data_IF_167751281136
#
_entry.id   IF_167751281136
#
_cell.length_a   1.000
_cell.length_b   1.000
_cell.length_c   1.000
_cell.angle_alpha   90.00
_cell.angle_beta   90.00
_cell.angle_gamma   90.00
#
_symmetry.space_group_name_H-M   'P 1'
#
loop_
_entity.id
_entity.type
_entity.pdbx_description
1 polymer ?
#
# COMPACT_ATOMS: atom_id res chain seq x y z
N UNK A 1 65.44 38.55 -33.40
CA UNK A 1 64.21 38.32 -34.05
C UNK A 1 63.68 36.75 -34.27
N UNK A 2 64.51 36.37 -35.47
CA UNK A 2 63.54 35.08 -35.33
C UNK A 2 63.38 33.48 -34.70
N UNK A 3 63.77 33.91 -34.13
CA UNK A 3 64.47 32.66 -32.21
C UNK A 3 62.66 32.81 -31.83
N UNK A 4 62.33 34.35 -31.53
CA UNK A 4 60.90 34.60 -30.54
C UNK A 4 59.86 33.64 -31.52
N UNK A 5 59.75 34.32 -32.71
CA UNK A 5 58.80 33.67 -33.62
C UNK A 5 58.64 31.85 -33.14
N UNK A 6 59.98 31.45 -33.49
CA UNK A 6 60.11 30.10 -33.68
C UNK A 6 59.53 29.49 -31.97
N UNK A 7 60.20 29.86 -31.63
CA UNK A 7 59.07 29.78 -29.65
C UNK A 7 58.14 29.97 -29.62
N UNK A 8 57.69 31.13 -30.30
CA UNK A 8 55.89 31.22 -29.98
C UNK A 8 54.79 30.32 -31.06
N UNK A 9 55.58 29.50 -32.26
CA UNK A 9 54.90 29.28 -32.86
C UNK A 9 55.08 27.50 -32.52
N UNK A 10 56.14 27.35 -31.91
CA UNK A 10 56.14 25.78 -31.00
C UNK A 10 55.04 25.81 -29.83
N UNK A 11 55.01 26.69 -28.90
CA UNK A 11 54.06 27.20 -27.78
C UNK A 11 52.77 27.03 -28.38
N UNK A 12 52.09 27.92 -29.27
CA UNK A 12 50.79 27.85 -30.15
C UNK A 12 50.30 26.56 -30.46
N UNK A 13 51.42 26.19 -31.52
CA UNK A 13 51.38 24.23 -31.95
C UNK A 13 50.95 23.50 -30.51
N UNK A 14 52.30 23.55 -29.63
CA UNK A 14 51.86 22.87 -28.41
C UNK A 14 49.82 23.00 -27.42
N UNK A 15 49.86 24.64 -27.65
CA UNK A 15 48.60 24.53 -27.03
C UNK A 15 47.42 24.05 -27.90
N UNK A 16 47.50 24.03 -29.26
CA UNK A 16 46.30 23.83 -29.85
C UNK A 16 46.64 22.22 -30.04
N UNK A 17 47.32 21.22 -29.89
CA UNK A 17 47.91 20.02 -30.00
C UNK A 17 46.55 19.93 -28.22
N UNK A 18 47.16 20.14 -27.13
CA UNK A 18 46.81 20.33 -26.09
C UNK A 18 45.15 20.12 -26.04
N UNK A 19 45.09 21.47 -26.56
CA UNK A 19 43.16 21.68 -26.60
C UNK A 19 42.26 20.66 -27.74
N UNK A 20 42.98 20.26 -28.41
CA UNK A 20 42.29 19.22 -29.25
C UNK A 20 42.27 18.01 -28.63
N UNK A 21 43.61 17.50 -27.95
CA UNK A 21 43.56 16.13 -26.62
C UNK A 21 42.68 16.44 -26.34
N UNK A 22 42.23 17.66 -25.27
CA UNK A 22 41.42 17.90 -24.18
C UNK A 22 40.12 17.69 -24.48
N UNK A 23 39.57 18.22 -25.92
CA UNK A 23 38.92 18.52 -26.37
C UNK A 23 38.12 16.74 -26.85
N UNK A 24 38.99 16.62 -27.49
CA UNK A 24 38.79 14.65 -27.89
C UNK A 24 38.67 13.83 -26.23
N UNK A 25 38.96 14.05 -25.37
CA UNK A 25 39.35 14.00 -24.12
C UNK A 25 37.63 13.75 -23.72
N UNK A 26 37.30 15.49 -23.43
CA UNK A 26 36.04 15.41 -22.92
C UNK A 26 34.89 14.48 -23.88
N UNK A 27 35.08 14.71 -25.04
CA UNK A 27 34.09 13.70 -25.92
C UNK A 27 34.03 12.18 -25.77
N UNK A 28 35.44 11.46 -25.39
CA UNK A 28 35.76 9.94 -24.97
C UNK A 28 34.72 9.74 -23.48
N UNK A 29 35.30 10.71 -22.74
CA UNK A 29 35.19 10.86 -21.27
C UNK A 29 33.23 10.84 -21.23
N UNK A 30 32.69 11.56 -22.00
CA UNK A 30 31.33 11.88 -21.64
C UNK A 30 30.58 10.18 -22.23
N UNK A 31 31.24 9.31 -22.79
CA UNK A 31 30.46 7.86 -23.23
C UNK A 31 30.83 7.10 -22.24
N UNK A 32 32.17 7.08 -21.36
CA UNK A 32 33.20 6.25 -21.14
C UNK A 32 33.22 6.40 -19.35
N UNK A 33 33.32 7.54 -18.79
CA UNK A 33 33.56 7.85 -17.83
C UNK A 33 32.46 9.51 -17.46
N UNK A 34 30.69 9.19 -17.56
CA UNK A 34 30.14 10.27 -17.90
C UNK A 34 29.66 10.82 -16.14
N UNK A 35 30.21 12.24 -16.10
CA UNK A 35 29.91 12.61 -15.22
C UNK A 35 28.57 13.72 -15.37
N UNK A 36 27.69 13.70 -14.12
CA UNK A 36 26.11 14.41 -13.97
C UNK A 36 26.58 15.31 -12.20
N UNK A 37 26.21 16.42 -12.73
CA UNK A 37 26.14 17.27 -11.21
C UNK A 37 24.20 16.96 -11.46
N UNK A 38 23.45 17.04 -11.99
CA UNK A 38 22.29 16.84 -11.72
C UNK A 38 21.18 15.42 -11.26
N UNK A 39 22.07 15.53 -10.05
CA UNK A 39 21.89 14.18 -8.92
C UNK A 39 21.60 14.77 -8.06
N UNK A 40 20.54 14.58 -6.77
CA UNK A 40 20.05 13.69 -5.82
C UNK A 40 19.61 12.91 -4.80
N UNK A 41 19.80 13.29 -3.42
CA UNK A 41 19.24 12.20 -2.50
C UNK A 41 18.23 12.23 -2.48
N UNK A 42 17.11 11.05 -3.33
CA UNK A 42 15.92 10.78 -3.00
C UNK A 42 15.40 9.71 -1.56
N UNK A 43 14.57 10.05 -1.09
CA UNK A 43 14.02 8.48 -0.15
C UNK A 43 12.47 8.60 -1.07
N UNK A 44 11.64 7.79 0.60
CA UNK A 44 10.41 7.69 0.29
C UNK A 44 9.97 8.75 1.01
N UNK A 45 8.93 9.58 1.01
CA UNK A 45 8.13 10.59 1.39
C UNK A 45 6.55 10.18 1.53
N UNK A 46 6.16 9.50 2.96
CA UNK A 46 5.01 8.95 3.18
C UNK A 46 4.34 9.72 3.67
N UNK A 47 2.85 10.23 3.19
CA UNK A 47 1.99 11.12 4.01
C UNK A 47 1.20 10.37 5.08
N UNK A 48 1.30 10.82 6.22
CA UNK A 48 0.75 10.03 7.28
C UNK A 48 -0.76 10.70 7.37
N UNK A 49 -2.22 10.47 7.18
CA UNK A 49 -3.10 10.85 7.14
C UNK A 49 -3.95 10.17 8.04
N UNK A 50 -4.77 10.48 9.05
CA UNK A 50 -5.84 9.66 9.51
C UNK A 50 -6.91 9.01 9.09
N UNK A 51 -6.87 7.60 9.80
CA UNK A 51 -8.10 6.89 8.90
C UNK A 51 -9.34 7.33 9.59
N UNK A 52 -9.19 7.56 10.59
CA UNK A 52 -10.81 8.20 11.74
C UNK A 52 -11.03 9.34 11.84
N UNK A 53 -11.87 10.32 11.40
CA UNK A 53 -11.70 11.85 11.77
C UNK A 53 -11.88 11.70 13.19
N UNK A 54 -11.59 13.03 14.04
CA UNK A 54 -11.72 13.62 14.82
C UNK A 54 -10.85 14.75 15.32
N UNK A 55 -10.97 14.98 16.44
CA UNK A 55 -10.17 16.87 17.39
C UNK A 55 -9.11 15.38 18.12
N UNK A 56 -7.81 16.37 17.54
CA UNK A 56 -6.50 16.09 17.90
C UNK A 56 -6.46 15.90 19.38
N UNK A 57 -6.42 15.28 20.39
CA UNK A 57 -6.28 15.31 21.94
C UNK A 57 -4.63 15.63 22.48
N UNK A 58 -3.61 14.66 21.44
CA UNK A 58 -2.52 14.98 22.01
C UNK A 58 -1.50 15.15 20.42
N UNK A 59 -0.22 15.30 20.46
CA UNK A 59 0.66 15.20 19.88
C UNK A 59 1.97 15.22 20.38
N UNK A 60 2.64 13.40 20.14
CA UNK A 60 3.70 13.51 21.21
C UNK A 60 4.87 13.33 20.53
N UNK A 61 4.86 13.94 19.14
CA UNK A 61 5.85 14.31 18.05
C UNK A 61 6.29 15.77 17.88
N UNK A 62 7.46 16.17 17.52
CA UNK A 62 7.82 17.52 17.38
C UNK A 62 8.30 17.25 15.25
N UNK A 63 7.92 18.23 14.78
CA UNK A 63 8.52 18.89 13.90
C UNK A 63 10.23 18.61 13.46
N UNK A 64 10.86 17.58 12.56
CA UNK A 64 12.02 17.23 12.32
C UNK A 64 12.42 16.10 13.69
N UNK A 65 11.45 15.59 13.78
CA UNK A 65 11.87 14.58 15.46
C UNK A 65 11.95 13.44 14.60
N UNK A 66 13.24 12.55 14.89
CA UNK A 66 13.54 11.18 15.03
C UNK A 66 12.46 10.18 15.78
N UNK A 67 12.13 9.47 15.40
CA UNK A 67 10.92 8.08 15.47
C UNK A 67 11.06 6.85 15.30
N UNK A 68 10.64 5.64 16.19
CA UNK A 68 11.16 4.47 16.09
C UNK A 68 9.65 4.07 15.77
N UNK A 69 9.64 2.74 15.31
CA UNK A 69 8.17 2.01 14.68
C UNK A 69 7.46 1.70 15.64
N UNK A 70 6.24 1.92 15.68
CA UNK A 70 5.23 2.04 16.68
C UNK A 70 5.33 3.63 17.68
N UNK A 71 6.29 3.88 17.57
CA UNK A 71 6.15 5.61 18.64
C UNK A 71 5.09 6.14 18.07
N UNK A 72 3.90 6.46 19.28
CA UNK A 72 2.50 7.47 19.01
C UNK A 72 2.74 8.64 18.21
N UNK A 73 2.22 8.98 17.50
CA UNK A 73 2.33 10.39 16.56
C UNK A 73 1.38 11.48 17.36
N UNK A 74 0.16 11.00 17.13
CA UNK A 74 -1.23 11.71 17.85
C UNK A 74 -1.87 11.06 17.81
N UNK A 75 -2.85 11.60 19.13
CA UNK A 75 -3.67 10.69 19.76
C UNK A 75 -4.86 11.99 18.82
N UNK A 76 -6.34 11.01 18.68
CA UNK A 76 -7.66 11.64 18.57
C UNK A 76 -8.47 11.47 19.45
N UNK A 77 -9.43 12.18 19.60
CA UNK A 77 -10.60 12.21 21.09
C UNK A 77 -11.41 10.68 20.69
N UNK A 78 -11.24 9.60 21.86
CA UNK A 78 -11.49 8.46 21.73
C UNK A 78 -13.25 8.25 21.97
N UNK A 79 -13.75 9.18 22.98
CA UNK A 79 -14.73 9.14 23.59
C UNK A 79 -15.80 8.58 22.67
N UNK A 80 -16.26 9.49 21.51
CA UNK A 80 -16.74 8.35 20.90
C UNK A 80 -17.19 7.26 20.08
N UNK A 81 -15.62 6.64 19.92
CA UNK A 81 -15.23 5.50 19.20
C UNK A 81 -15.26 4.23 20.70
N UNK A 82 -15.17 4.34 21.73
CA UNK A 82 -15.37 3.99 23.06
C UNK A 82 -16.76 3.74 23.17
N UNK A 83 -17.30 4.96 23.13
CA UNK A 83 -19.19 4.75 23.01
C UNK A 83 -19.36 3.77 21.91
N UNK A 84 -18.80 4.08 20.67
CA UNK A 84 -18.79 3.20 19.66
C UNK A 84 -19.25 1.44 19.62
N UNK A 85 -17.67 1.00 20.61
CA UNK A 85 -17.44 -0.47 21.30
C UNK A 85 -18.51 -0.56 22.48
N UNK A 86 -18.84 -0.07 23.43
CA UNK A 86 -19.78 -0.02 24.04
C UNK A 86 -21.19 -0.50 23.59
N UNK A 87 -21.75 0.24 22.78
CA UNK A 87 -22.91 -0.13 21.78
C UNK A 87 -23.00 -0.87 21.13
N UNK A 88 -21.87 -1.79 20.32
CA UNK A 88 -21.60 -2.64 19.75
C UNK A 88 -21.47 -4.10 20.75
N UNK A 89 -20.87 -3.82 21.70
CA UNK A 89 -21.08 -4.95 22.67
C UNK A 89 -22.23 -5.36 23.56
N UNK A 90 -22.84 -4.25 23.81
CA UNK A 90 -24.42 -4.22 24.19
C UNK A 90 -25.39 -4.90 22.80
N UNK A 91 -25.14 -4.74 21.98
CA UNK A 91 -25.97 -5.25 20.72
C UNK A 91 -25.25 -7.31 20.54
N UNK A 92 -24.03 -6.64 20.35
CA UNK A 92 -23.80 -8.39 20.74
C UNK A 92 -24.50 -9.40 21.46
N UNK A 93 -24.22 -8.63 23.31
CA UNK A 93 -25.03 -9.44 24.33
C UNK A 93 -26.72 -9.68 23.66
N UNK A 94 -27.38 -8.53 23.21
CA UNK A 94 -28.44 -8.62 22.81
C UNK A 94 -29.22 -10.15 21.76
N UNK A 95 -28.05 -9.89 20.91
CA UNK A 95 -28.02 -10.70 19.64
C UNK A 95 -27.58 -12.18 20.52
N UNK A 96 -26.93 -12.90 21.11
CA UNK A 96 -26.87 -13.61 21.92
C UNK A 96 -28.02 -13.89 22.78
N UNK A 97 -28.67 -13.07 23.48
CA UNK A 97 -29.92 -13.13 24.26
C UNK A 97 -30.56 -13.47 23.14
N UNK A 98 -30.98 -12.87 22.36
CA UNK A 98 -31.96 -13.38 20.63
C UNK A 98 -31.89 -14.88 20.36
N UNK A 99 -30.49 -15.47 20.25
CA UNK A 99 -30.23 -16.60 20.02
C UNK A 99 -30.59 -17.72 20.98
N UNK A 100 -30.27 -17.09 22.42
CA UNK A 100 -31.19 -18.13 23.47
C UNK A 100 -32.77 -18.22 23.25
N UNK A 101 -33.55 -17.22 22.82
CA UNK A 101 -34.72 -17.59 22.51
C UNK A 101 -35.33 -17.86 21.59
N UNK A 102 -34.35 -18.02 20.21
CA UNK A 102 -34.49 -18.79 19.01
C UNK A 102 -34.53 -20.49 19.60
N UNK A 103 -33.37 -20.74 20.47
CA UNK A 103 -32.94 -22.31 20.93
C UNK A 103 -34.02 -22.85 21.72
N UNK A 104 -34.93 -21.95 22.36
CA UNK A 104 -36.11 -22.17 23.36
C UNK A 104 -37.45 -22.48 22.39
N UNK A 105 -37.57 -21.65 21.30
CA UNK A 105 -38.48 -22.14 20.14
C UNK A 105 -38.36 -22.86 19.02
N UNK A 106 -37.00 -23.50 18.86
CA UNK A 106 -36.82 -24.65 18.03
C UNK A 106 -37.37 -25.55 18.78
N UNK A 107 -36.96 -25.98 20.35
CA UNK A 107 -37.47 -27.22 21.45
C UNK A 107 -39.02 -27.37 21.58
N UNK A 108 -39.46 -25.95 21.72
CA UNK A 108 -41.29 -26.19 21.54
C UNK A 108 -41.50 -26.19 20.26
N UNK A 109 -41.07 -26.06 18.94
CA UNK A 109 -41.22 -26.52 17.34
C UNK A 109 -40.86 -28.25 17.13
N UNK A 110 -39.68 -28.76 18.26
CA UNK A 110 -39.85 -29.95 18.14
C UNK A 110 -40.81 -30.78 18.48
N UNK A 111 -41.19 -30.11 19.49
CA UNK A 111 -42.59 -30.79 21.25
C UNK A 111 -43.38 -30.57 19.87
N UNK A 112 -43.90 -29.64 19.25
CA UNK A 112 -44.91 -29.65 18.29
C UNK A 112 -45.11 -30.18 16.84
N UNK A 113 -43.90 -30.78 16.81
CA UNK A 113 -43.86 -31.52 15.58
C UNK A 113 -44.15 -33.30 15.99
N UNK A 114 -43.41 -33.37 17.38
CA UNK A 114 -43.95 -34.82 18.33
C UNK A 114 -45.26 -35.06 18.07
N UNK A 115 -46.10 -33.90 18.57
CA UNK A 115 -47.54 -33.79 18.91
C UNK A 115 -48.41 -34.13 17.72
N UNK A 116 -47.71 -33.49 16.74
CA UNK A 116 -48.62 -33.79 15.41
C UNK A 116 -48.81 -34.72 14.63
N UNK A 117 -47.35 -35.44 14.91
CA UNK A 117 -46.97 -37.03 14.55
C UNK A 117 -47.50 -38.06 14.97
N UNK A 118 -47.56 -37.70 16.46
CA UNK A 118 -48.77 -38.58 17.24
C UNK A 118 -50.04 -38.56 16.81
N UNK A 119 -51.11 -37.47 16.24
CA UNK A 119 -51.91 -37.18 15.75
C UNK A 119 -52.48 -37.91 14.67
N UNK A 120 -51.32 -37.80 13.56
CA UNK A 120 -51.25 -38.19 12.27
C UNK A 120 -50.89 -39.66 12.67
N UNK A 121 -50.21 -40.11 13.31
CA UNK A 121 -50.05 -42.02 13.61
C UNK A 121 -51.55 -42.49 13.85
N UNK A 122 -51.92 -41.75 14.73
CA UNK A 122 -53.96 -42.36 15.25
C UNK A 122 -54.39 -42.12 13.88
N UNK A 123 -54.70 -40.96 13.79
CA UNK A 123 -55.54 -41.11 12.59
C UNK A 123 -55.27 -41.58 11.10
N UNK A 124 -54.13 -41.88 10.33
CA UNK A 124 -53.80 -43.02 9.44
C UNK A 124 -54.04 -44.39 10.16
N UNK A 125 -53.89 -44.83 11.36
CA UNK A 125 -54.36 -46.10 12.04
C UNK A 125 -55.51 -46.35 11.89
N UNK A 126 -56.21 -45.65 12.25
CA UNK A 126 -57.53 -45.52 12.39
C UNK A 126 -58.27 -45.61 10.54
N UNK A 127 -58.22 -44.69 9.89
CA UNK A 127 -58.00 -44.58 8.73
C UNK A 127 -58.14 -45.99 7.87
N UNK A 128 -56.34 -46.41 8.27
CA UNK A 128 -56.20 -48.02 7.61
C UNK A 128 -57.18 -49.60 8.01
N UNK A 129 -57.87 -49.02 9.55
CA UNK A 129 -58.52 -50.73 10.08
C UNK A 129 -59.82 -49.45 9.38
N UNK A 130 -60.65 -48.63 9.53
CA UNK A 130 -61.94 -48.36 8.85
C UNK A 130 -61.78 -49.07 7.10
N UNK A 131 -60.86 -48.90 6.31
CA UNK A 131 -60.54 -49.08 5.62
C UNK A 131 -60.54 -50.90 4.72
N UNK A 132 -59.67 -51.47 5.68
CA UNK A 132 -59.95 -52.96 5.84
C UNK A 132 -61.47 -53.43 6.26
N UNK A 133 -62.16 -52.58 7.10
CA UNK A 133 -63.80 -52.98 7.51
C UNK A 133 -64.90 -52.73 6.19
N UNK A 134 -64.37 -51.64 5.66
CA UNK A 134 -64.59 -51.01 4.40
C UNK A 134 -65.00 -52.10 2.87
N UNK A 135 -63.47 -52.90 2.81
CA UNK A 135 -63.43 -54.07 1.99
C UNK A 135 -64.26 -55.19 2.39
N UNK A 136 -64.50 -55.09 4.05
CA UNK A 136 -65.40 -56.61 4.08
C UNK A 136 -67.03 -56.05 4.00
N UNK A 137 -67.20 -54.91 3.95
CA UNK A 137 -68.12 -54.30 3.60
C UNK A 137 -69.28 -53.98 4.54
N UNK A 138 -68.55 -54.15 5.92
CA UNK A 138 -68.95 -53.74 7.58
C UNK A 138 -69.08 -52.59 7.94
N UNK A 139 -68.93 -51.22 7.15
CA UNK A 139 -68.76 -50.07 7.83
C UNK A 139 -69.10 -49.58 6.16
N UNK A 140 -69.62 -48.09 6.13
CA UNK A 140 -70.76 -46.70 5.49
C UNK A 140 -69.54 -46.22 4.68
N UNK A 141 -69.89 -45.83 2.97
CA UNK A 141 -68.71 -44.89 2.44
C UNK A 141 -68.45 -43.63 2.95
N UNK A 142 -69.43 -42.93 3.81
CA UNK A 142 -69.18 -41.63 4.35
C UNK A 142 -67.83 -42.01 5.44
N UNK A 143 -67.87 -42.95 6.53
CA UNK A 143 -67.28 -43.29 7.21
C UNK A 143 -65.88 -43.53 6.75
N UNK A 144 -66.09 -44.40 5.57
CA UNK A 144 -64.03 -44.09 5.07
C UNK A 144 -63.77 -42.62 4.64
N UNK A 145 -64.70 -42.28 3.74
CA UNK A 145 -64.45 -41.06 3.77
C UNK A 145 -64.29 -39.61 4.86
N UNK A 146 -64.90 -39.89 5.50
CA UNK A 146 -64.53 -39.26 7.09
C UNK A 146 -62.62 -39.40 7.67
N UNK A 147 -62.44 -40.76 7.56
CA UNK A 147 -61.02 -41.13 7.85
C UNK A 147 -60.14 -40.67 7.09
N UNK A 148 -60.32 -40.60 5.92
CA UNK A 148 -59.50 -40.79 4.59
C UNK A 148 -59.14 -38.61 4.82
N UNK A 149 -60.16 -37.81 5.12
CA UNK A 149 -60.13 -36.82 5.31
C UNK A 149 -59.59 -35.89 6.42
N UNK A 150 -59.77 -36.98 7.88
CA UNK A 150 -59.32 -36.66 8.99
C UNK A 150 -57.87 -37.26 8.81
N UNK A 151 -57.29 -38.08 8.08
CA UNK A 151 -55.65 -38.34 7.65
C UNK A 151 -55.20 -37.51 7.35
N UNK A 152 -55.84 -36.93 6.06
CA UNK A 152 -55.23 -35.72 5.29
C UNK A 152 -55.02 -34.38 6.12
N UNK A 153 -56.32 -33.93 6.66
CA UNK A 153 -56.21 -33.08 7.54
C UNK A 153 -54.90 -32.85 8.94
N UNK A 154 -54.93 -34.17 9.13
CA UNK A 154 -53.95 -34.43 10.11
C UNK A 154 -52.14 -34.66 9.54
N UNK A 155 -51.80 -35.27 8.37
CA UNK A 155 -50.79 -35.24 7.58
C UNK A 155 -50.58 -33.86 7.20
N UNK A 156 -51.45 -32.54 6.88
CA UNK A 156 -51.25 -31.29 6.25
C UNK A 156 -50.68 -30.57 7.58
N UNK A 157 -51.30 -30.95 8.53
CA UNK A 157 -50.90 -30.45 10.30
C UNK A 157 -49.68 -31.04 10.56
N UNK A 158 -49.05 -32.20 10.17
CA UNK A 158 -47.83 -32.73 10.37
C UNK A 158 -46.67 -31.66 9.81
N UNK A 159 -47.00 -31.74 8.32
CA UNK A 159 -46.03 -30.58 7.24
C UNK A 159 -45.71 -29.36 8.29
N UNK A 160 -46.99 -28.79 8.33
CA UNK A 160 -47.24 -27.52 8.44
C UNK A 160 -46.24 -27.25 9.53
N UNK A 161 -46.05 -28.22 10.71
CA UNK A 161 -45.42 -28.44 11.58
C UNK A 161 -43.72 -28.35 11.53
N UNK A 162 -43.68 -29.48 10.94
CA UNK A 162 -42.12 -29.35 10.00
C UNK A 162 -41.67 -28.63 9.53
N UNK A 163 -42.44 -27.58 8.70
CA UNK A 163 -42.00 -26.57 7.73
C UNK A 163 -41.52 -25.58 8.46
N UNK A 164 -42.57 -24.99 9.82
CA UNK A 164 -42.19 -23.88 11.16
C UNK A 164 -40.74 -24.53 11.55
N UNK A 165 -40.71 -25.73 11.91
CA UNK A 165 -39.63 -26.23 12.55
C UNK A 165 -38.57 -25.92 12.00
N UNK A 166 -38.60 -26.01 10.52
CA UNK A 166 -37.15 -26.08 8.99
C UNK A 166 -36.87 -24.46 9.20
N UNK A 167 -38.08 -23.73 9.28
CA UNK A 167 -37.75 -22.25 9.59
C UNK A 167 -36.80 -21.61 10.95
N UNK A 168 -36.85 -22.49 11.86
CA UNK A 168 -36.69 -21.59 12.93
C UNK A 168 -35.89 -22.42 13.33
N UNK A 169 -34.86 -23.80 12.47
CA UNK A 169 -33.38 -23.70 12.09
C UNK A 169 -33.07 -23.43 11.17
N UNK A 170 -33.14 -22.78 9.86
CA UNK A 170 -32.57 -21.89 9.11
C UNK A 170 -32.31 -20.30 10.05
N UNK A 171 -32.79 -19.88 10.78
CA UNK A 171 -32.63 -18.72 11.40
C UNK A 171 -31.80 -19.13 12.41
N UNK A 172 -31.61 -20.06 13.01
CA UNK A 172 -30.60 -20.44 14.14
C UNK A 172 -29.47 -20.55 13.57
N UNK A 173 -29.03 -21.03 12.65
CA UNK A 173 -28.02 -21.09 11.85
C UNK A 173 -27.60 -23.30 12.19
N UNK A 174 -26.26 -23.14 11.62
CA UNK A 174 -25.86 -24.53 11.39
C UNK A 174 -25.29 -25.16 12.52
N UNK A 175 -24.52 -23.71 13.21
CA UNK A 175 -23.25 -23.75 14.78
C UNK A 175 -24.73 -23.13 15.79
N UNK A 176 -23.99 -23.63 16.96
CA UNK A 176 -24.12 -22.96 18.18
C UNK A 176 -23.33 -21.65 18.43
N UNK A 177 -24.19 -20.57 18.53
CA UNK A 177 -23.18 -18.92 18.78
C UNK A 177 -22.71 -18.67 17.30
N UNK A 178 -23.49 -19.12 16.21
CA UNK A 178 -22.97 -18.54 14.96
C UNK A 178 -23.86 -18.34 14.26
N UNK A 179 -25.30 -18.16 14.67
CA UNK A 179 -26.36 -17.19 14.42
C UNK A 179 -25.78 -15.97 13.88
N UNK A 180 -26.67 -15.97 12.44
CA UNK A 180 -26.21 -14.66 11.38
C UNK A 180 -26.29 -13.47 11.88
N UNK A 181 -27.33 -13.76 12.91
CA UNK A 181 -27.21 -12.06 13.62
C UNK A 181 -26.47 -12.05 15.05
N UNK A 182 -25.74 -13.09 15.76
CA UNK A 182 -24.47 -12.92 16.31
C UNK A 182 -23.38 -12.55 16.20
N UNK A 183 -23.12 -12.92 14.53
CA UNK A 183 -21.48 -12.74 13.31
C UNK A 183 -22.13 -10.84 13.12
N UNK A 184 -23.13 -10.50 13.29
CA UNK A 184 -23.50 -9.60 12.14
C UNK A 184 -22.84 -8.54 13.92
N UNK A 185 -23.33 -8.92 14.90
CA UNK A 185 -23.07 -8.38 15.79
C UNK A 185 -21.76 -8.34 16.58
N UNK A 186 -20.89 -9.21 16.30
CA UNK A 186 -19.55 -10.00 16.34
C UNK A 186 -18.86 -8.86 15.17
N UNK A 187 -19.11 -8.82 13.84
CA UNK A 187 -18.08 -7.96 12.82
C UNK A 187 -18.17 -6.45 13.21
N UNK A 188 -19.85 -5.46 13.96
CA UNK A 188 -20.10 -4.67 14.10
C UNK A 188 -18.77 -4.31 15.85
N UNK A 189 -18.98 -4.93 16.45
CA UNK A 189 -17.60 -4.97 17.40
C UNK A 189 -16.52 -4.99 16.96
N UNK A 190 -16.06 -6.02 16.01
CA UNK A 190 -14.77 -5.48 15.31
C UNK A 190 -14.39 -4.26 14.54
N UNK A 191 -15.53 -3.62 14.13
CA UNK A 191 -15.70 -2.55 13.20
C UNK A 191 -15.35 -1.51 14.28
N UNK A 192 -16.13 -1.33 15.41
CA UNK A 192 -15.96 -0.42 16.41
C UNK A 192 -14.57 -0.22 17.34
N UNK A 193 -13.93 -1.58 17.55
CA UNK A 193 -12.59 -1.68 17.75
C UNK A 193 -11.36 -1.33 17.15
N UNK A 194 -11.73 -1.50 15.73
CA UNK A 194 -10.53 -1.03 14.73
C UNK A 194 -10.70 0.68 14.56
N UNK A 195 -11.74 1.02 14.56
CA UNK A 195 -12.26 2.52 14.42
C UNK A 195 -11.32 3.27 15.69
N UNK A 196 -11.88 2.56 16.92
CA UNK A 196 -10.94 2.87 18.22
C UNK A 196 -9.32 2.91 18.17
N UNK A 197 -9.28 1.83 17.64
CA UNK A 197 -7.24 1.60 17.80
C UNK A 197 -6.33 2.74 16.39
N UNK A 198 -7.80 3.07 15.62
CA UNK A 198 -7.04 4.11 14.48
C UNK A 198 -7.01 6.00 14.93
N UNK A 199 -7.86 5.77 16.42
CA UNK A 199 -7.64 6.79 16.62
C UNK A 199 -6.21 7.17 17.42
N UNK A 200 -5.24 6.18 17.62
CA UNK A 200 -4.27 6.42 17.82
C UNK A 200 -3.40 6.17 16.78
N UNK A 201 -2.32 7.12 16.12
CA UNK A 201 -1.66 6.83 14.46
C UNK A 201 -0.22 6.89 14.96
N UNK A 202 0.50 5.76 14.83
CA UNK A 202 1.80 5.27 15.06
C UNK A 202 2.67 5.30 14.26
N UNK A 203 3.91 5.35 14.08
CA UNK A 203 4.78 5.32 13.23
C UNK A 203 5.08 3.72 12.86
N UNK A 204 5.19 4.27 11.18
CA UNK A 204 5.26 2.57 10.50
C UNK A 204 6.48 2.07 10.49
N UNK A 205 7.58 2.80 10.12
CA UNK A 205 8.75 2.43 10.67
C UNK A 205 9.84 3.10 11.57
N UNK A 206 11.10 2.80 11.24
CA UNK A 206 11.91 3.90 12.18
C UNK A 206 12.34 4.79 11.12
N UNK A 207 12.02 6.34 11.24
CA UNK A 207 12.02 7.52 10.47
C UNK A 207 12.02 9.17 11.03
N UNK A 208 11.75 10.35 10.45
CA UNK A 208 11.94 11.23 11.06
C UNK A 208 10.61 12.02 10.36
N UNK A 209 9.71 12.35 11.27
CA UNK A 209 8.73 13.58 10.94
C UNK A 209 8.93 15.11 10.41
N UNK A 210 8.17 15.29 9.34
CA UNK A 210 8.71 16.45 8.85
C UNK A 210 7.33 17.14 8.85
N UNK A 211 7.56 18.61 8.17
CA UNK A 211 6.20 18.96 7.95
C UNK A 211 4.89 18.89 9.07
N UNK A 212 5.47 19.15 10.26
CA UNK A 212 4.05 18.92 11.18
C UNK A 212 3.01 19.95 11.19
N UNK A 213 2.15 19.72 10.87
CA UNK A 213 0.41 20.95 10.41
C UNK A 213 -0.11 20.45 11.61
N UNK A 214 -0.12 19.94 12.75
CA UNK A 214 -0.98 19.40 13.75
C UNK A 214 -0.76 20.10 14.60
N UNK A 215 -1.66 20.52 15.75
CA UNK A 215 -1.54 20.63 17.11
C UNK A 215 -3.29 20.80 17.73
N UNK A 216 -2.58 20.38 19.03
CA UNK A 216 -4.25 19.95 20.47
C UNK A 216 -5.26 21.01 19.87
N UNK A 217 -6.22 20.06 19.52
CA UNK A 217 -7.34 21.02 19.62
C UNK A 217 -8.38 21.55 17.74
N UNK A 218 -6.91 21.01 16.74
CA UNK A 218 -7.25 20.84 15.47
C UNK A 218 -8.29 19.62 15.25
N UNK A 219 -9.19 19.93 14.01
CA UNK A 219 -9.57 18.77 13.42
C UNK A 219 -8.96 18.14 12.67
N UNK A 220 -8.66 16.28 13.04
CA UNK A 220 -7.90 15.34 12.18
C UNK A 220 -9.29 14.79 11.28
N UNK A 221 -9.13 15.23 9.90
CA UNK A 221 -10.01 14.57 8.62
C UNK A 221 -9.19 13.07 8.15
N UNK A 222 -10.17 12.20 8.07
CA UNK A 222 -10.15 11.00 7.53
C UNK A 222 -9.37 11.04 5.67
N UNK A 223 -8.29 10.38 5.65
CA UNK A 223 -7.33 10.54 4.52
C UNK A 223 -7.20 11.99 3.84
N UNK A 224 -6.76 13.15 5.01
CA UNK A 224 -5.92 14.15 5.24
C UNK A 224 -5.13 13.69 5.50
N UNK A 225 -3.54 14.65 4.95
CA UNK A 225 -2.33 13.94 5.15
C UNK A 225 -2.11 15.57 6.82
N UNK A 226 -1.73 14.62 7.33
CA UNK A 226 -1.33 15.75 8.84
C UNK A 226 0.52 16.61 8.74
N UNK A 227 0.83 15.11 8.77
CA UNK A 227 2.65 15.55 8.32
C UNK A 227 3.20 14.23 7.84
N UNK A 228 4.49 14.41 7.14
CA UNK A 228 5.13 13.88 6.09
C UNK A 228 6.24 12.64 7.69
N UNK A 229 6.14 11.39 7.00
CA UNK A 229 6.92 11.11 7.32
C UNK A 229 8.52 10.25 6.82
N UNK A 230 9.72 10.69 6.77
CA UNK A 230 10.61 9.91 6.00
C UNK A 230 11.60 8.71 6.72
N UNK A 231 11.43 7.49 6.06
CA UNK A 231 11.88 6.29 6.60
C UNK A 231 13.48 6.62 6.39
N UNK A 232 14.17 6.18 7.59
CA UNK A 232 15.84 6.45 7.73
C UNK A 232 16.83 5.57 6.99
N UNK A 233 15.81 4.39 6.36
CA UNK A 233 16.48 3.41 5.92
C UNK A 233 16.50 3.45 4.24
N UNK A 234 15.39 4.25 3.46
CA UNK A 234 14.95 4.70 2.49
C UNK A 234 15.91 5.59 1.60
N UNK A 235 16.94 6.16 1.90
CA UNK A 235 17.30 6.82 1.48
C UNK A 235 18.69 6.14 -0.01
N UNK A 236 18.21 6.67 -1.23
CA UNK A 236 19.17 6.39 -2.97
C UNK A 236 19.45 7.82 -3.50
N UNK A 237 20.52 7.50 -4.23
CA UNK A 237 20.53 8.71 -4.98
C UNK A 237 20.56 8.42 -6.37
N UNK A 238 19.44 9.73 -7.17
CA UNK A 238 18.93 9.78 -8.42
C UNK A 238 19.84 10.69 -9.23
N UNK A 239 20.34 10.16 -10.26
CA UNK A 239 20.92 11.07 -11.05
C UNK A 239 20.71 11.19 -12.60
N UNK A 240 20.30 12.45 -13.12
CA UNK A 240 20.30 12.61 -14.88
C UNK A 240 21.19 12.35 -15.24
N UNK A 241 21.53 11.61 -16.11
CA UNK A 241 22.34 11.35 -17.12
C UNK A 241 21.98 11.94 -18.65
N UNK A 242 22.95 11.98 -19.42
CA UNK A 242 22.31 12.25 -20.86
C UNK A 242 22.72 10.32 -21.74
N UNK A 243 21.32 10.77 -22.52
CA UNK A 243 20.82 9.50 -23.40
C UNK A 243 22.12 8.98 -24.05
N UNK A 244 23.08 9.34 -24.28
CA UNK A 244 24.30 9.34 -25.09
C UNK A 244 25.23 8.24 -23.95
N UNK A 245 25.36 9.08 -22.91
CA UNK A 245 26.45 9.04 -21.84
C UNK A 245 26.21 7.83 -20.86
N UNK A 246 25.12 7.09 -20.89
CA UNK A 246 24.82 6.01 -20.56
C UNK A 246 24.80 4.65 -21.19
N UNK A 247 24.75 4.91 -22.53
CA UNK A 247 24.44 3.99 -23.48
C UNK A 247 25.78 2.74 -23.54
N UNK A 248 26.54 3.14 -23.06
CA UNK A 248 27.75 1.77 -22.81
C UNK A 248 27.68 1.76 -21.27
N UNK A 249 26.90 1.96 -20.38
CA UNK A 249 26.97 2.15 -18.99
C UNK A 249 25.60 0.67 -18.81
N UNK A 250 25.98 -0.39 -18.41
CA UNK A 250 25.14 -1.37 -17.28
C UNK A 250 25.45 -2.10 -16.04
N UNK A 251 24.73 -3.02 -15.50
CA UNK A 251 24.48 -3.07 -14.20
C UNK A 251 25.74 -3.36 -13.65
N UNK A 252 26.99 -3.61 -14.47
CA UNK A 252 28.31 -3.61 -13.63
C UNK A 252 29.04 -2.59 -13.81
N UNK A 253 28.51 -1.34 -13.96
CA UNK A 253 28.91 -0.36 -13.79
C UNK A 253 28.83 0.27 -12.07
N UNK A 254 29.87 1.00 -11.80
CA UNK A 254 30.29 1.10 -10.22
C UNK A 254 30.16 2.78 -10.67
N UNK A 255 29.71 3.72 -9.30
CA UNK A 255 29.08 4.94 -9.36
C UNK A 255 30.44 5.85 -8.30
N UNK A 256 30.76 6.42 -8.67
CA UNK A 256 31.39 7.60 -7.24
C UNK A 256 30.64 8.91 -7.39
N UNK A 257 30.18 9.36 -6.04
CA UNK A 257 29.03 10.26 -5.53
C UNK A 257 29.82 11.09 -4.45
N UNK A 258 29.98 12.43 -5.09
CA UNK A 258 30.68 13.51 -4.04
C UNK A 258 29.04 14.02 -3.74
N UNK A 259 28.95 14.72 -2.38
CA UNK A 259 28.02 15.66 -1.53
C UNK A 259 28.30 16.67 -1.69
N UNK A 260 27.56 17.63 -1.59
CA UNK A 260 27.55 18.74 -1.23
C UNK A 260 28.18 19.46 -0.03
N UNK A 261 27.52 18.26 0.67
CA UNK A 261 27.39 18.52 2.22
C UNK A 261 28.86 18.47 2.41
N UNK A 262 29.44 17.41 1.92
CA UNK A 262 30.91 16.41 1.76
C UNK A 262 31.77 16.94 1.08
N UNK A 263 32.39 17.94 0.92
CA UNK A 263 33.42 18.53 0.34
C UNK A 263 34.52 17.37 0.35
N UNK A 264 35.22 17.14 -0.79
CA UNK A 264 36.14 16.41 -0.37
C UNK A 264 36.21 14.71 -0.29
N UNK A 265 34.60 14.26 -0.05
CA UNK A 265 34.82 12.93 0.17
C UNK A 265 33.82 12.23 -1.18
N UNK A 266 34.46 10.59 -1.26
CA UNK A 266 33.64 10.18 -2.31
C UNK A 266 33.15 8.75 -1.91
N UNK A 267 32.02 8.82 -2.41
CA UNK A 267 31.41 7.72 -1.67
C UNK A 267 31.04 6.71 -3.12
N UNK A 268 31.22 5.13 -3.12
CA UNK A 268 31.17 4.10 -3.56
C UNK A 268 29.33 4.04 -3.95
N UNK A 269 28.97 3.51 -5.38
CA UNK A 269 27.64 3.20 -4.87
C UNK A 269 27.21 2.24 -6.55
N UNK A 270 26.42 1.59 -6.63
CA UNK A 270 26.22 0.36 -7.51
C UNK A 270 24.81 0.95 -8.30
N UNK A 271 24.94 0.83 -9.39
CA UNK A 271 23.18 1.08 -9.98
C UNK A 271 22.43 -0.19 -9.56
N UNK A 272 21.61 0.42 -9.45
CA UNK A 272 20.30 -0.04 -8.69
C UNK A 272 19.50 -0.69 -10.11
N UNK A 273 19.14 0.95 -10.96
CA UNK A 273 18.33 0.59 -12.26
C UNK A 273 18.08 2.15 -12.36
N UNK A 274 17.68 1.84 -13.50
CA UNK A 274 17.53 2.99 -15.02
C UNK A 274 15.86 3.28 -15.15
N UNK A 275 15.82 4.54 -15.39
CA UNK A 275 14.16 4.79 -15.83
C UNK A 275 14.27 3.91 -16.77
N UNK A 276 13.40 3.39 -17.64
CA UNK A 276 12.65 3.08 -19.03
C UNK A 276 11.78 4.08 -19.72
N UNK A 277 11.51 5.14 -19.15
CA UNK A 277 10.48 6.12 -20.02
C UNK A 277 10.53 7.47 -19.02
N UNK A 278 10.16 8.32 -19.76
CA UNK A 278 10.22 9.62 -19.58
C UNK A 278 9.23 10.19 -20.12
N UNK A 279 8.38 11.16 -18.96
CA UNK A 279 7.02 11.66 -19.31
C UNK A 279 6.45 12.46 -20.57
N UNK A 280 7.99 13.20 -21.24
CA UNK A 280 7.81 13.51 -22.30
C UNK A 280 7.06 12.53 -23.72
N UNK A 281 7.37 11.39 -23.62
CA UNK A 281 6.75 10.15 -24.31
C UNK A 281 5.33 10.00 -24.02
N UNK A 282 4.96 10.32 -22.70
CA UNK A 282 3.60 9.63 -22.37
C UNK A 282 2.39 10.50 -22.92
N UNK A 283 1.71 9.77 -24.41
CA UNK A 283 0.55 10.54 -24.67
C UNK A 283 -0.55 10.47 -23.99
N UNK A 284 -1.86 11.13 -23.33
CA UNK A 284 -2.66 10.95 -22.37
C UNK A 284 -3.36 10.41 -23.55
N UNK A 285 -4.77 9.56 -23.21
CA UNK A 285 -5.50 8.78 -24.56
C UNK A 285 -6.68 10.27 -24.08
N UNK A 286 -7.09 10.50 -25.06
CA UNK A 286 -7.57 11.87 -25.19
C UNK A 286 -8.65 11.39 -26.72
N UNK A 287 -8.80 10.94 -27.20
CA UNK A 287 -9.43 10.52 -28.57
C UNK A 287 -9.09 12.07 -29.62
N UNK A 288 -8.37 12.82 -29.19
CA UNK A 288 -7.50 13.27 -30.24
C UNK A 288 -6.15 12.60 -31.58
N UNK A 289 -6.59 13.08 -32.54
CA UNK A 289 -4.93 12.26 -33.10
C UNK A 289 -3.89 12.38 -32.99
N UNK A 290 -2.45 12.30 -32.51
CA UNK A 290 -1.57 12.30 -32.58
C UNK A 290 -0.67 13.74 -32.89
N UNK A 291 -0.54 14.82 -32.50
CA UNK A 291 -0.25 15.86 -32.96
C UNK A 291 1.54 15.88 -33.23
N UNK A 292 1.99 16.03 -34.42
CA UNK A 292 3.37 16.12 -34.82
C UNK A 292 4.07 17.30 -34.02
N UNK A 293 5.36 16.75 -32.79
CA UNK A 293 5.60 17.63 -32.11
C UNK A 293 6.77 18.34 -33.49
N UNK A 294 6.40 19.83 -33.39
CA UNK A 294 7.30 20.47 -34.35
C UNK A 294 8.50 21.68 -33.27
N UNK A 295 9.47 21.09 -33.41
CA UNK A 295 10.46 22.07 -32.37
C UNK A 295 11.40 22.53 -33.37
N UNK A 296 11.60 23.86 -33.43
CA UNK A 296 12.27 25.03 -34.36
C UNK A 296 13.83 24.88 -33.61
N UNK A 297 14.04 24.06 -32.74
CA UNK A 297 15.74 23.98 -32.93
C UNK A 297 16.72 23.96 -33.57
N UNK A 298 16.96 24.41 -34.44
CA UNK A 298 18.59 23.96 -34.82
C UNK A 298 19.19 22.97 -34.34
N UNK A 299 19.42 22.95 -32.69
CA UNK A 299 19.84 21.43 -32.22
C UNK A 299 19.27 21.07 -31.08
N UNK A 300 18.65 20.11 -31.06
CA UNK A 300 18.15 18.96 -30.67
C UNK A 300 19.13 18.83 -28.88
N UNK A 301 17.96 19.01 -27.90
CA UNK A 301 18.32 18.70 -26.28
C UNK A 301 18.62 17.29 -26.40
N UNK A 302 19.80 17.52 -25.42
CA UNK A 302 19.71 15.96 -24.81
C UNK A 302 18.97 15.47 -24.14
N UNK A 303 18.25 14.45 -24.43
CA UNK A 303 17.20 13.57 -23.47
C UNK A 303 18.35 12.59 -22.64
N UNK A 304 17.98 13.51 -21.07
CA UNK A 304 18.20 12.75 -20.06
C UNK A 304 17.51 11.54 -19.77
N UNK A 305 17.97 10.57 -19.18
CA UNK A 305 17.78 9.23 -18.47
C UNK A 305 17.80 9.45 -16.66
N UNK A 306 17.11 8.84 -15.92
CA UNK A 306 17.43 9.21 -14.67
C UNK A 306 18.08 7.38 -14.41
N UNK A 307 19.24 7.40 -13.44
CA UNK A 307 19.69 6.14 -12.89
C UNK A 307 20.10 6.34 -11.70
N UNK A 308 18.99 5.62 -10.78
CA UNK A 308 19.00 5.51 -9.61
C UNK A 308 20.26 4.39 -9.22
N UNK A 309 20.93 4.65 -8.13
CA UNK A 309 22.01 4.38 -7.27
C UNK A 309 21.75 4.03 -5.86
N UNK A 310 22.37 2.72 -5.20
CA UNK A 310 21.79 2.32 -4.34
C UNK A 310 23.03 1.92 -3.38
N UNK A 311 23.54 2.19 -2.06
CA UNK A 311 24.95 1.99 -1.63
C UNK A 311 24.59 0.81 -0.46
N UNK A 312 25.74 -0.05 -0.12
CA UNK A 312 25.72 -1.15 1.36
C UNK A 312 26.00 -0.23 2.38
N UNK A 313 26.66 0.74 2.03
CA UNK A 313 27.42 1.36 3.67
C UNK A 313 25.83 2.46 3.83
N UNK A 314 26.31 2.54 5.27
CA UNK A 314 24.97 3.85 5.57
C UNK A 314 25.23 4.98 5.65
N UNK A 315 24.33 5.95 4.62
CA UNK A 315 24.90 6.73 4.01
C UNK A 315 24.92 7.69 5.43
N UNK A 316 25.34 9.33 5.60
CA UNK A 316 25.91 9.79 6.73
C UNK A 316 24.83 10.66 6.68
N UNK A 317 24.46 10.62 8.51
CA UNK A 317 23.15 11.31 9.08
C UNK A 317 22.66 13.03 8.39
N UNK A 318 23.74 13.23 7.93
CA UNK A 318 23.40 14.90 7.71
C UNK A 318 22.63 14.98 6.26
N UNK A 319 22.76 13.61 5.70
CA UNK A 319 22.08 13.92 4.03
C UNK A 319 20.74 13.92 4.61
N UNK A 320 19.80 14.43 3.97
CA UNK A 320 18.59 14.63 3.58
C UNK A 320 17.81 14.36 2.19
N UNK A 321 16.59 14.25 2.06
CA UNK A 321 15.67 14.46 0.95
C UNK A 321 15.96 15.65 -0.01
N UNK A 322 16.79 15.78 -1.18
CA UNK A 322 16.92 16.34 -1.91
C UNK A 322 18.14 17.36 -1.82
N UNK A 323 19.30 16.59 -0.83
CA UNK A 323 20.65 17.25 -0.94
C UNK A 323 21.03 16.98 -2.51
N UNK A 324 21.98 17.71 -2.40
CA UNK A 324 22.69 17.69 -4.05
C UNK A 324 23.90 16.70 -3.80
N UNK A 325 24.02 15.75 -5.26
CA UNK A 325 25.32 14.88 -5.38
C UNK A 325 26.19 15.55 -6.71
N UNK A 326 26.90 14.94 -7.10
CA UNK A 326 27.61 14.68 -8.77
C UNK A 326 28.08 13.35 -8.35
N UNK A 327 28.08 13.05 -9.33
CA UNK A 327 27.64 11.36 -9.78
C UNK A 327 28.87 11.20 -10.59
N UNK A 328 30.04 10.35 -10.88
CA UNK A 328 30.42 9.37 -12.00
C UNK A 328 30.43 8.04 -12.46
N UNK A 329 29.89 7.81 -13.61
CA UNK A 329 30.01 6.33 -13.82
C UNK A 329 31.24 5.96 -14.39
N UNK A 330 31.61 4.63 -14.08
CA UNK A 330 32.34 4.14 -14.56
C UNK A 330 32.00 2.27 -14.86
N UNK A 331 32.82 1.96 -16.23
CA UNK A 331 32.67 0.29 -16.68
C UNK A 331 33.85 -0.19 -15.93
N UNK A 332 33.41 -1.21 -15.03
CA UNK A 332 34.38 -1.89 -13.79
C UNK A 332 35.39 -2.45 -14.60
N UNK A 333 35.52 -2.78 -15.69
CA UNK A 333 36.21 -3.71 -16.74
C UNK A 333 37.32 -3.13 -17.13
N UNK A 334 37.69 -1.63 -17.04
CA UNK A 334 38.53 -0.99 -17.84
C UNK A 334 39.55 0.10 -16.63
N UNK A 335 40.47 0.14 -15.95
CA UNK A 335 41.46 0.66 -15.35
C UNK A 335 41.82 1.86 -15.36
N UNK A 336 42.05 2.38 -16.79
CA UNK A 336 41.95 3.82 -16.86
C UNK A 336 41.23 4.49 -17.01
N UNK A 337 40.03 3.85 -16.96
CA UNK A 337 38.28 5.37 -16.81
C UNK A 337 38.59 4.77 -15.26
N UNK A 338 38.39 4.19 -14.11
CA UNK A 338 38.09 3.93 -12.99
C UNK A 338 39.16 4.99 -12.53
N UNK A 339 40.46 5.24 -12.74
CA UNK A 339 41.34 6.08 -12.38
C UNK A 339 41.21 7.27 -12.72
N UNK A 340 40.77 7.85 -14.24
CA UNK A 340 40.46 9.24 -14.42
C UNK A 340 39.00 9.81 -13.72
N UNK A 341 37.84 8.26 -14.06
CA UNK A 341 36.61 8.82 -12.88
C UNK A 341 36.75 9.31 -11.35
N UNK A 342 38.12 8.42 -10.82
CA UNK A 342 38.49 8.89 -9.10
C UNK A 342 38.95 10.16 -9.15
N UNK A 343 39.69 10.69 -10.40
CA UNK A 343 40.52 12.17 -10.23
C UNK A 343 39.50 13.15 -10.42
N UNK A 344 38.39 12.76 -12.02
CA UNK A 344 37.05 13.65 -11.62
C UNK A 344 36.61 14.37 -10.43
N UNK A 345 35.57 13.12 -9.95
CA UNK A 345 35.23 13.20 -8.97
C UNK A 345 35.43 13.69 -7.91
N UNK A 346 37.04 13.43 -7.75
CA UNK A 346 37.82 14.25 -6.21
C UNK A 346 38.28 15.40 -6.70
N UNK A 347 38.01 16.02 -8.09
CA UNK A 347 38.47 18.09 -8.59
C UNK A 347 37.70 18.01 -8.12
N UNK A 348 36.30 17.29 -9.03
CA UNK A 348 34.81 17.72 -8.53
C UNK A 348 34.45 17.94 -7.38
N UNK A 349 34.79 17.32 -6.26
CA UNK A 349 34.40 17.37 -5.15
C UNK A 349 35.61 18.40 -4.32
N UNK A 350 36.23 18.39 -4.19
CA UNK A 350 37.42 19.60 -3.90
C UNK A 350 36.70 21.37 -4.08
N UNK A 351 36.05 20.90 -5.32
CA UNK A 351 35.75 22.27 -5.62
C UNK A 351 34.16 22.89 -5.09
N UNK A 352 33.78 21.63 -4.46
CA UNK A 352 32.85 22.25 -3.34
C UNK A 352 32.80 22.80 -2.48
N UNK A 353 34.20 23.31 -2.17
CA UNK A 353 34.58 24.10 -0.70
C UNK A 353 34.52 25.38 -1.63
N UNK A 354 34.53 25.37 -2.52
CA UNK A 354 34.25 27.19 -2.72
C UNK A 354 33.20 27.57 -3.23
N UNK A 355 32.05 26.93 -3.08
CA UNK A 355 30.74 27.33 -3.12
C UNK A 355 29.68 26.37 -2.16
#
# INVERSE_FOLDING_TARGET
>A
MQTAELKFRRWMQSLIILFILFAGYIVVADRHAPLTTESRVQGYVIQIAPEVTGTVTDVQVGNNQAVKKGTPLFTIDTSRYTLAVEKAEVALKQAHEQESALYAKVSSGKAKVATTQASYNNARSEYQRIKKLAQQKLVSASMLDNALANNSVALSNLHAAQQDLLSLQVQLGITPGESSMVHAAENALEQANLNLSHTQVNAPSDGVITNLQLEVGSTASTNMPLLTFIPTDSLWVAADFREKAIALMNEHSTALVTFDAFPGKTFAFNIQSRDFGVAAAQQSPNGKLTAVETNNRWVRDAQRVRVNLSTDEPLPKQLFVGSRATVVLYPDNNPIWSLLAKIQISLVGMLHYIY
#
